data_IF_678645939020
#
_entry.id   IF_678645939020
#
_cell.length_a   1.000
_cell.length_b   1.000
_cell.length_c   1.000
_cell.angle_alpha   90.00
_cell.angle_beta   90.00
_cell.angle_gamma   90.00
#
_symmetry.space_group_name_H-M   'P 1'
#
loop_
_entity.id
_entity.type
_entity.pdbx_description
1 polymer ?
#
# COMPACT_ATOMS: atom_id res chain seq x y z
N UNK A 1 -29.17 39.14 1.64
CA UNK A 1 -28.89 38.12 1.09
C UNK A 1 -28.07 36.67 1.94
N UNK A 2 -27.38 37.93 3.07
CA UNK A 2 -26.06 36.95 3.75
C UNK A 2 -26.62 35.86 4.75
N UNK A 3 -27.96 36.49 5.55
CA UNK A 3 -29.08 35.78 6.67
C UNK A 3 -29.47 34.17 6.25
N UNK A 4 -29.73 34.32 5.11
CA UNK A 4 -30.29 32.78 4.57
C UNK A 4 -29.84 31.67 4.64
N UNK A 5 -28.21 31.76 4.35
CA UNK A 5 -27.38 30.76 4.11
C UNK A 5 -26.71 30.47 5.48
N UNK A 6 -26.56 31.58 6.29
CA UNK A 6 -25.94 30.68 7.56
C UNK A 6 -27.39 29.90 8.56
N UNK A 7 -28.40 30.64 8.25
CA UNK A 7 -29.41 29.81 8.73
C UNK A 7 -29.82 28.55 8.44
N UNK A 8 -30.11 28.20 6.97
CA UNK A 8 -29.63 27.02 6.67
C UNK A 8 -28.52 25.99 7.38
N UNK A 9 -27.17 26.70 7.35
CA UNK A 9 -26.12 26.04 7.65
C UNK A 9 -26.40 25.29 9.68
N UNK A 10 -27.04 26.79 9.98
CA UNK A 10 -27.28 26.10 11.30
C UNK A 10 -28.28 25.28 11.66
N UNK A 11 -29.32 25.04 10.72
CA UNK A 11 -30.27 24.05 10.10
C UNK A 11 -30.36 22.68 10.12
N UNK A 12 -29.02 22.76 9.52
CA UNK A 12 -28.02 21.33 8.81
C UNK A 12 -27.21 20.82 10.13
N UNK A 13 -27.02 21.92 11.06
CA UNK A 13 -25.96 21.70 12.19
C UNK A 13 -26.92 20.75 13.31
N UNK A 14 -28.48 21.36 13.39
CA UNK A 14 -29.39 21.13 14.08
C UNK A 14 -30.05 19.75 13.71
N UNK A 15 -29.87 19.31 12.13
CA UNK A 15 -30.39 18.40 12.28
C UNK A 15 -29.28 16.73 11.95
N UNK A 16 -28.10 17.38 12.56
CA UNK A 16 -26.85 16.17 12.79
C UNK A 16 -27.07 15.83 14.41
N UNK A 17 -28.44 15.59 14.39
CA UNK A 17 -28.23 14.37 15.99
C UNK A 17 -28.06 12.62 15.20
N UNK A 18 -26.96 12.50 16.12
CA UNK A 18 -26.91 11.38 15.73
C UNK A 18 -27.58 9.85 15.05
N UNK A 19 -26.94 9.84 13.87
CA UNK A 19 -27.54 9.03 13.17
C UNK A 19 -28.14 7.54 13.66
N UNK A 20 -29.30 7.85 13.96
CA UNK A 20 -30.06 6.34 14.86
C UNK A 20 -30.13 5.40 13.65
N UNK A 21 -29.08 4.11 13.82
CA UNK A 21 -28.74 3.12 13.03
C UNK A 21 -30.67 2.11 13.06
N UNK A 22 -30.87 2.36 11.21
CA UNK A 22 -32.14 1.60 10.90
C UNK A 22 -31.25 0.64 10.16
N UNK A 23 -31.50 -0.46 11.00
CA UNK A 23 -30.21 -1.99 10.62
C UNK A 23 -29.08 -2.08 11.03
N UNK A 24 -28.71 -2.57 11.64
CA UNK A 24 -27.46 -3.23 12.41
C UNK A 24 -26.32 -3.61 11.46
N UNK A 25 -26.13 -2.70 10.43
CA UNK A 25 -25.04 -2.67 9.80
C UNK A 25 -24.13 -1.44 9.78
N UNK A 26 -23.13 -1.70 10.19
CA UNK A 26 -22.15 -0.52 10.11
C UNK A 26 -21.88 -0.39 8.59
N UNK A 27 -22.45 1.30 8.33
CA UNK A 27 -21.74 1.56 6.85
C UNK A 27 -20.46 1.81 7.18
N UNK A 28 -19.66 1.33 5.82
CA UNK A 28 -18.28 1.97 5.46
C UNK A 28 -18.53 3.15 5.48
N UNK A 29 -17.36 3.97 5.61
CA UNK A 29 -16.76 4.99 5.48
C UNK A 29 -17.94 6.22 4.09
N UNK A 30 -17.42 5.12 3.60
CA UNK A 30 -17.39 5.36 1.57
C UNK A 30 -18.78 5.28 1.03
N UNK A 31 -19.51 4.26 2.26
CA UNK A 31 -20.98 4.50 2.04
C UNK A 31 -22.15 5.60 2.08
N UNK A 32 -21.32 5.48 3.29
CA UNK A 32 -21.91 7.42 4.39
C UNK A 32 -21.33 8.58 3.31
N UNK A 33 -20.60 8.54 2.44
CA UNK A 33 -20.01 9.26 1.90
C UNK A 33 -20.85 9.40 0.52
N UNK A 34 -20.78 8.46 -0.09
CA UNK A 34 -21.47 8.32 -1.16
C UNK A 34 -23.05 9.06 -1.31
N UNK A 35 -23.30 8.77 0.02
CA UNK A 35 -25.00 8.81 0.34
C UNK A 35 -24.99 10.31 0.56
N UNK A 36 -24.16 11.09 1.37
CA UNK A 36 -24.13 12.17 1.32
C UNK A 36 -24.25 13.18 0.27
N UNK A 37 -23.20 12.76 -0.15
CA UNK A 37 -23.05 13.16 -1.97
C UNK A 37 -24.14 13.25 -2.51
N UNK A 38 -24.58 12.30 -2.74
CA UNK A 38 -26.15 12.05 -3.82
C UNK A 38 -26.77 12.69 -2.93
N UNK A 39 -27.51 12.64 -1.28
CA UNK A 39 -28.18 13.63 -0.85
C UNK A 39 -28.06 15.18 -1.25
N UNK A 40 -27.13 15.56 -1.08
CA UNK A 40 -26.34 17.09 -1.70
C UNK A 40 -26.85 17.30 -3.38
N UNK A 41 -26.33 16.42 -4.09
CA UNK A 41 -26.50 16.75 -5.42
C UNK A 41 -27.82 16.56 -5.80
N UNK A 42 -28.79 16.15 -5.55
CA UNK A 42 -30.22 15.70 -5.26
C UNK A 42 -30.33 17.23 -4.73
N UNK A 43 -30.16 17.73 -3.71
CA UNK A 43 -30.87 19.20 -3.31
C UNK A 43 -30.15 20.40 -4.25
N UNK A 44 -29.09 19.97 -4.68
CA UNK A 44 -28.55 21.38 -5.71
C UNK A 44 -29.02 20.76 -7.32
N UNK A 45 -29.46 20.45 -8.07
CA UNK A 45 -29.94 19.87 -8.94
C UNK A 45 -31.24 20.31 -8.89
N UNK A 46 -32.01 21.08 -8.24
CA UNK A 46 -33.44 21.76 -7.69
C UNK A 46 -33.04 23.38 -8.09
N UNK A 47 -32.03 23.76 -8.24
CA UNK A 47 -31.64 24.95 -8.32
C UNK A 47 -30.59 25.38 -9.31
N UNK A 48 -30.61 26.18 -10.39
CA UNK A 48 -29.68 26.75 -11.56
C UNK A 48 -28.49 26.31 -11.22
N UNK A 49 -27.85 25.12 -11.51
CA UNK A 49 -26.54 24.28 -10.33
C UNK A 49 -25.33 24.86 -10.52
N UNK A 50 -25.22 25.22 -11.90
CA UNK A 50 -23.35 25.39 -11.99
C UNK A 50 -22.51 26.49 -11.44
N UNK A 51 -23.41 27.29 -11.25
CA UNK A 51 -22.88 28.99 -10.17
C UNK A 51 -22.57 28.65 -9.09
N UNK A 52 -23.48 27.56 -8.59
CA UNK A 52 -23.44 27.63 -7.15
C UNK A 52 -23.10 25.96 -6.63
N UNK A 53 -22.72 25.28 -7.80
CA UNK A 53 -22.03 23.85 -7.43
C UNK A 53 -20.32 24.77 -7.48
N UNK A 54 -19.97 25.38 -7.96
CA UNK A 54 -18.46 26.00 -8.20
C UNK A 54 -18.11 26.96 -6.94
N UNK A 55 -18.89 27.51 -6.44
CA UNK A 55 -18.86 28.47 -5.18
C UNK A 55 -18.85 27.32 -4.04
N UNK A 56 -20.13 25.85 -3.88
CA UNK A 56 -20.15 25.53 -2.99
C UNK A 56 -19.23 24.26 -3.42
N UNK A 57 -18.86 23.56 -4.13
CA UNK A 57 -18.24 22.32 -4.07
C UNK A 57 -16.80 22.42 -3.34
N UNK A 58 -15.77 23.52 -3.44
CA UNK A 58 -14.39 23.27 -2.89
C UNK A 58 -14.72 23.29 -1.22
N UNK A 59 -15.73 23.77 -0.38
CA UNK A 59 -15.91 24.37 0.88
C UNK A 59 -16.48 22.93 1.11
N UNK A 60 -17.48 22.52 0.57
CA UNK A 60 -18.10 20.88 1.05
C UNK A 60 -16.39 19.85 0.95
N UNK A 61 -15.65 19.84 -0.06
CA UNK A 61 -14.21 19.28 -0.49
C UNK A 61 -13.79 19.58 1.14
N UNK A 62 -13.75 20.68 1.41
CA UNK A 62 -12.39 21.18 2.47
C UNK A 62 -13.41 20.77 3.89
N UNK A 63 -14.88 20.59 3.77
CA UNK A 63 -15.28 20.34 5.25
C UNK A 63 -15.49 18.46 4.90
N UNK A 64 -15.51 17.87 4.37
CA UNK A 64 -15.40 16.64 4.30
C UNK A 64 -14.19 15.96 3.87
N UNK A 65 -12.93 16.25 3.73
CA UNK A 65 -11.22 16.60 3.90
C UNK A 65 -11.18 16.46 5.62
N UNK A 66 -11.90 17.52 6.29
CA UNK A 66 -11.65 17.84 7.54
C UNK A 66 -12.33 16.82 8.72
N UNK A 67 -13.50 16.33 8.31
CA UNK A 67 -14.26 15.42 9.23
C UNK A 67 -14.49 13.64 8.70
N UNK A 68 -14.25 13.44 8.01
CA UNK A 68 -13.89 11.76 7.14
C UNK A 68 -12.29 11.78 6.80
N UNK A 69 -11.54 12.51 6.58
CA UNK A 69 -10.54 12.37 6.49
C UNK A 69 -10.19 12.32 4.97
N UNK A 70 -9.35 11.68 4.35
CA UNK A 70 -8.87 11.82 2.84
C UNK A 70 -9.78 11.30 1.57
N UNK A 71 -10.76 11.90 1.45
CA UNK A 71 -11.47 11.58 0.44
C UNK A 71 -10.25 10.75 -0.74
N UNK A 72 -10.71 9.32 -0.97
CA UNK A 72 -9.66 8.94 -1.63
C UNK A 72 -9.97 9.57 -3.44
N UNK A 73 -8.48 9.37 -3.73
CA UNK A 73 -7.94 9.91 -5.43
C UNK A 73 -9.09 8.71 -6.07
N UNK A 74 -9.90 9.19 -7.23
CA UNK A 74 -10.37 8.45 -7.97
C UNK A 74 -9.25 8.50 -9.02
N UNK A 75 -9.01 7.32 -9.29
CA UNK A 75 -8.28 7.17 -10.17
C UNK A 75 -8.47 6.56 -11.52
N UNK A 76 -8.87 7.43 -12.78
CA UNK A 76 -9.44 6.89 -14.05
C UNK A 76 -8.48 6.06 -15.03
N UNK A 77 -8.23 4.96 -14.96
CA UNK A 77 -7.81 4.12 -16.08
C UNK A 77 -8.58 3.26 -16.93
N UNK A 78 -7.92 4.43 -18.48
CA UNK A 78 -8.15 4.17 -19.17
C UNK A 78 -7.61 3.48 -20.26
N UNK A 79 -7.88 1.62 -20.63
CA UNK A 79 -7.77 1.00 -21.35
C UNK A 79 -8.38 1.01 -22.55
N UNK A 80 -7.85 0.15 -23.76
CA UNK A 80 -8.64 0.11 -25.16
C UNK A 80 -10.03 -0.17 -24.96
N UNK A 81 -10.34 -1.08 -24.15
CA UNK A 81 -11.68 -1.62 -23.83
C UNK A 81 -12.43 -1.39 -22.83
N UNK A 82 -11.98 -1.07 -21.72
CA UNK A 82 -12.51 -0.16 -20.12
C UNK A 82 -12.31 1.07 -19.59
N UNK A 83 -13.07 1.40 -18.97
CA UNK A 83 -12.65 2.64 -17.64
C UNK A 83 -12.60 2.20 -16.59
N UNK A 84 -11.66 1.66 -15.42
CA UNK A 84 -11.70 1.55 -14.36
C UNK A 84 -11.56 2.53 -13.67
N UNK A 85 -11.94 2.54 -12.45
CA UNK A 85 -11.92 3.77 -11.16
C UNK A 85 -11.19 2.96 -10.24
N UNK A 86 -10.09 3.36 -9.98
CA UNK A 86 -9.42 2.59 -8.55
C UNK A 86 -9.78 3.86 -7.54
N UNK A 87 -10.14 3.32 -6.10
CA UNK A 87 -10.52 4.09 -5.12
C UNK A 87 -9.54 3.94 -4.40
N UNK A 88 -9.62 4.77 -3.30
CA UNK A 88 -7.90 4.48 -2.60
C UNK A 88 -6.79 5.54 -3.09
N UNK A 89 -5.73 5.81 -1.93
CA UNK A 89 -4.57 6.32 -1.98
C UNK A 89 -3.94 5.36 -2.96
N UNK A 90 -3.19 6.06 -4.00
CA UNK A 90 -2.19 5.14 -4.85
C UNK A 90 -0.73 5.62 -4.14
N UNK A 91 0.20 4.52 -4.28
CA UNK A 91 2.13 4.95 -4.33
C UNK A 91 2.05 5.84 -5.64
N UNK A 92 2.70 7.02 -5.47
CA UNK A 92 3.88 7.78 -6.03
C UNK A 92 3.87 7.11 -7.34
N UNK A 93 5.02 5.60 -7.34
CA UNK A 93 5.06 5.06 -8.85
C UNK A 93 4.05 4.16 -8.96
N UNK A 94 2.74 4.37 -8.67
CA UNK A 94 1.87 3.67 -9.02
C UNK A 94 1.52 3.78 -10.67
N UNK A 95 1.83 5.00 -11.22
CA UNK A 95 1.49 5.07 -12.81
C UNK A 95 2.47 4.69 -13.51
N UNK A 96 3.59 4.65 -12.49
CA UNK A 96 5.13 4.04 -13.74
C UNK A 96 4.83 2.57 -13.54
N UNK A 97 4.26 2.08 -12.81
CA UNK A 97 4.73 0.92 -12.82
C UNK A 97 3.18 0.13 -13.40
N UNK A 98 2.14 0.58 -13.72
CA UNK A 98 0.67 0.38 -14.52
C UNK A 98 1.12 0.65 -15.89
N UNK A 99 2.13 1.53 -16.02
CA UNK A 99 2.46 1.83 -17.77
C UNK A 99 3.66 0.90 -18.16
N UNK A 100 4.41 0.71 -17.31
CA UNK A 100 5.48 -0.54 -18.01
C UNK A 100 4.37 -1.90 -17.66
N UNK A 101 3.69 -2.46 -16.68
CA UNK A 101 3.14 -3.50 -16.57
C UNK A 101 1.87 -3.80 -18.40
N UNK A 102 1.47 -2.20 -18.08
CA UNK A 102 0.32 -2.90 -19.15
C UNK A 102 1.41 -2.94 -21.01
N UNK A 103 2.35 -2.46 -20.99
CA UNK A 103 3.44 -2.77 -22.26
C UNK A 103 3.90 -3.92 -22.07
N UNK A 104 3.82 -5.14 -21.03
CA UNK A 104 4.71 -6.58 -21.03
C UNK A 104 5.67 -6.38 -20.63
N UNK A 105 6.06 -5.21 -19.98
CA UNK A 105 7.35 -4.85 -19.21
C UNK A 105 7.44 -5.94 -17.97
N UNK A 106 7.80 -6.72 -17.36
CA UNK A 106 8.44 -7.47 -15.73
C UNK A 106 8.82 -5.81 -14.89
N UNK A 107 8.35 -6.06 -14.02
CA UNK A 107 8.86 -4.75 -12.96
C UNK A 107 9.19 -5.56 -12.01
N UNK A 108 10.80 -5.37 -11.52
CA UNK A 108 10.95 -5.79 -9.57
C UNK A 108 11.08 -4.40 -8.83
N UNK A 109 9.98 -3.97 -7.62
CA UNK A 109 9.76 -3.67 -6.97
C UNK A 109 10.88 -3.44 -5.85
N UNK A 110 11.63 -2.85 -5.63
CA UNK A 110 12.72 -2.92 -4.44
C UNK A 110 11.97 -1.86 -3.64
N UNK A 111 12.88 -2.26 -2.13
CA UNK A 111 12.74 -0.44 -0.89
C UNK A 111 12.55 -1.39 0.11
N UNK A 112 12.57 -0.36 1.42
CA UNK A 112 11.95 -1.52 2.50
C UNK A 112 11.08 -1.88 2.91
N UNK A 113 11.06 -3.00 3.90
CA UNK A 113 9.78 -3.62 4.73
C UNK A 113 9.09 -2.53 4.58
N UNK A 114 7.14 -2.87 4.09
CA UNK A 114 6.31 -2.23 4.83
C UNK A 114 6.00 -1.12 4.38
N UNK A 115 6.81 -0.99 2.39
CA UNK A 115 6.72 0.33 2.21
C UNK A 115 5.10 0.44 1.28
N UNK A 116 4.61 -0.75 1.24
CA UNK A 116 3.32 -1.17 0.11
C UNK A 116 3.45 -1.93 -1.20
N UNK A 117 4.42 -2.64 -1.11
CA UNK A 117 4.70 -2.84 -2.29
C UNK A 117 3.75 -3.77 -2.98
N UNK A 118 3.08 -4.54 -1.94
CA UNK A 118 2.34 -5.55 -2.56
C UNK A 118 0.68 -5.17 -3.09
N UNK A 119 0.29 -4.10 -1.90
CA UNK A 119 -0.79 -2.98 -2.29
C UNK A 119 -0.95 -2.69 -3.90
N UNK A 120 0.39 -1.74 -3.86
CA UNK A 120 0.65 -1.73 -5.61
C UNK A 120 0.28 -2.58 -6.57
N UNK A 121 0.78 -3.95 -6.45
CA UNK A 121 0.64 -4.86 -7.72
C UNK A 121 -1.15 -4.59 -7.36
N UNK A 122 -1.74 -5.36 -6.11
CA UNK A 122 -2.99 -5.32 -6.19
C UNK A 122 -3.47 -4.23 -7.12
N UNK A 123 -3.46 -3.11 -6.82
CA UNK A 123 -4.12 -2.03 -7.93
C UNK A 123 -3.71 -1.89 -9.33
N UNK A 124 -2.42 -2.63 -9.56
CA UNK A 124 -1.62 -2.62 -10.87
C UNK A 124 -2.80 -3.88 -11.46
N UNK A 125 -2.90 -4.68 -10.90
CA UNK A 125 -3.91 -6.00 -11.01
C UNK A 125 -5.30 -5.33 -11.21
N UNK A 126 -6.01 -4.78 -10.21
CA UNK A 126 -7.25 -4.36 -10.56
C UNK A 126 -7.00 -3.22 -11.55
N UNK A 127 -6.86 -2.26 -11.77
CA UNK A 127 -6.47 -1.60 -12.68
C UNK A 127 -6.39 -1.84 -14.40
N UNK A 128 -5.51 -2.78 -14.36
CA UNK A 128 -5.50 -3.50 -15.93
C UNK A 128 -7.15 -4.57 -16.13
N UNK A 129 -8.11 -5.12 -14.89
CA UNK A 129 -8.22 -6.16 -15.06
C UNK A 129 -8.19 -7.32 -15.01
N UNK A 130 -6.97 -7.52 -14.59
CA UNK A 130 -5.80 -8.62 -14.38
C UNK A 130 -6.50 -9.51 -13.12
N UNK A 131 -6.67 -10.55 -13.00
CA UNK A 131 -6.33 -11.72 -12.27
C UNK A 131 -5.28 -11.95 -11.39
N UNK A 132 -5.54 -11.64 -9.94
CA UNK A 132 -3.98 -11.03 -9.17
C UNK A 132 -3.82 -12.99 -8.68
N UNK A 133 -2.46 -13.03 -8.79
CA UNK A 133 -1.96 -14.37 -8.46
C UNK A 133 -0.33 -13.85 -7.90
N UNK A 134 -0.85 -14.52 -6.24
CA UNK A 134 0.68 -14.23 -5.68
C UNK A 134 1.37 -15.49 -4.96
N UNK A 135 2.77 -15.52 -4.99
CA UNK A 135 3.95 -16.36 -4.32
C UNK A 135 4.87 -15.53 -3.59
N UNK A 136 5.04 -16.50 -2.54
CA UNK A 136 6.20 -15.38 -1.89
C UNK A 136 7.61 -16.27 -2.20
N UNK A 137 8.49 -15.82 -1.66
CA UNK A 137 10.13 -16.77 -1.38
C UNK A 137 9.58 -17.71 -2.11
N UNK A 138 10.46 -18.55 -3.43
CA UNK A 138 10.59 -20.01 -3.89
C UNK A 138 11.46 -20.64 -3.63
N UNK A 139 11.97 -21.74 -2.54
CA UNK A 139 13.18 -22.24 -2.62
C UNK A 139 13.05 -23.61 -3.00
N UNK A 140 12.24 -24.37 -3.93
CA UNK A 140 11.90 -25.31 -4.86
C UNK A 140 11.01 -24.91 -5.90
N UNK A 141 11.95 -25.64 -6.94
CA UNK A 141 11.38 -25.48 -8.42
C UNK A 141 9.69 -25.87 -8.13
N UNK A 142 9.21 -26.87 -7.83
CA UNK A 142 7.79 -27.27 -7.93
C UNK A 142 6.96 -26.22 -7.66
N UNK A 143 7.34 -25.37 -6.77
CA UNK A 143 6.59 -24.34 -6.15
C UNK A 143 6.28 -23.42 -6.93
N UNK A 144 6.47 -23.05 -8.36
CA UNK A 144 6.51 -22.75 -9.63
C UNK A 144 5.74 -23.33 -10.50
N UNK A 145 6.60 -24.91 -10.97
CA UNK A 145 6.24 -25.26 -12.27
C UNK A 145 5.01 -26.72 -11.85
N UNK A 146 4.88 -26.95 -10.82
CA UNK A 146 3.91 -27.49 -9.96
C UNK A 146 4.39 -28.91 -10.02
N UNK A 147 3.58 -29.81 -9.62
CA UNK A 147 4.48 -31.22 -9.72
C UNK A 147 2.77 -32.02 -10.37
N UNK A 148 2.92 -33.74 -10.49
CA UNK A 148 2.08 -34.50 -11.03
C UNK A 148 1.98 -35.64 -9.37
N UNK A 149 0.89 -35.66 -8.77
CA UNK A 149 0.70 -36.41 -7.59
C UNK A 149 1.21 -37.91 -7.79
N UNK A 150 0.79 -38.64 -6.35
CA UNK A 150 0.77 -40.14 -6.78
C UNK A 150 0.16 -40.71 -6.99
N UNK A 151 -1.28 -39.45 -7.42
CA UNK A 151 -2.24 -40.31 -8.27
C UNK A 151 -2.60 -39.96 -9.90
N UNK A 152 -1.57 -39.44 -10.10
CA UNK A 152 -1.41 -38.89 -11.58
C UNK A 152 -1.40 -37.47 -11.84
N UNK A 153 -2.48 -37.52 -10.80
CA UNK A 153 -3.04 -35.58 -11.05
C UNK A 153 -1.91 -34.28 -10.74
N UNK A 154 -1.78 -33.83 -11.94
CA UNK A 154 -1.10 -32.59 -12.08
C UNK A 154 -1.17 -31.25 -10.75
N UNK A 155 -0.98 -31.32 -9.90
CA UNK A 155 -1.11 -29.80 -8.81
C UNK A 155 -0.60 -28.65 -9.64
N UNK A 156 -1.66 -27.89 -9.96
CA UNK A 156 -1.08 -26.39 -10.58
C UNK A 156 -0.79 -25.80 -9.69
N UNK A 157 0.16 -24.47 -9.94
CA UNK A 157 0.79 -23.22 -8.87
C UNK A 157 0.26 -21.63 -9.43
N UNK A 158 0.14 -21.08 -8.27
CA UNK A 158 0.02 -19.64 -9.00
C UNK A 158 0.79 -18.91 -10.19
N UNK A 159 1.36 -19.47 -10.38
CA UNK A 159 2.45 -19.14 -11.71
C UNK A 159 1.81 -19.82 -12.84
N UNK A 160 1.51 -21.25 -12.56
CA UNK A 160 0.93 -21.79 -13.95
C UNK A 160 -0.19 -21.15 -14.12
N UNK A 161 -1.22 -21.07 -13.55
CA UNK A 161 -2.55 -20.56 -13.39
C UNK A 161 -2.21 -19.44 -13.86
N UNK A 162 -1.57 -18.10 -13.75
CA UNK A 162 -1.60 -17.04 -14.15
C UNK A 162 -0.71 -16.93 -15.45
N UNK A 163 0.03 -17.80 -16.29
CA UNK A 163 0.83 -18.18 -17.35
C UNK A 163 -0.24 -18.56 -18.17
N UNK A 164 -0.89 -19.90 -17.70
CA UNK A 164 -1.87 -20.51 -18.96
C UNK A 164 -3.42 -19.44 -19.29
N UNK A 165 -3.96 -18.78 -18.04
CA UNK A 165 -5.10 -18.53 -17.88
C UNK A 165 -5.07 -16.82 -17.89
N UNK A 166 -3.65 -16.18 -18.17
CA UNK A 166 -3.81 -14.76 -18.05
C UNK A 166 -3.70 -14.07 -16.77
N UNK A 167 -3.53 -13.07 -16.48
CA UNK A 167 -3.22 -12.16 -15.34
C UNK A 167 -1.61 -11.81 -14.65
N UNK A 168 -1.89 -10.83 -13.61
CA UNK A 168 -1.03 -10.67 -12.80
C UNK A 168 -0.24 -11.65 -11.82
N UNK A 169 1.12 -12.22 -11.95
CA UNK A 169 1.53 -13.15 -10.97
C UNK A 169 2.98 -11.99 -10.60
N UNK A 170 2.43 -11.93 -8.74
CA UNK A 170 3.33 -10.91 -8.34
C UNK A 170 4.26 -12.37 -7.37
N UNK A 171 5.83 -11.91 -7.51
CA UNK A 171 6.69 -12.91 -6.57
C UNK A 171 6.79 -11.94 -6.03
N UNK A 172 6.76 -11.72 -4.51
CA UNK A 172 7.17 -11.29 -3.09
C UNK A 172 8.35 -12.04 -2.74
N UNK A 173 9.44 -11.09 -2.30
CA UNK A 173 10.76 -11.42 -1.54
C UNK A 173 11.59 -12.59 -2.44
N UNK A 174 11.64 -12.01 -4.01
CA UNK A 174 12.58 -12.71 -5.06
C UNK A 174 13.92 -12.98 -4.52
N UNK A 175 14.04 -11.57 -3.52
CA UNK A 175 15.33 -12.10 -3.07
C UNK A 175 15.86 -12.73 -2.20
N UNK A 176 15.42 -13.45 -1.71
CA UNK A 176 14.69 -14.65 -0.59
C UNK A 176 14.67 -16.17 -1.65
N UNK A 177 14.31 -15.92 -2.75
CA UNK A 177 14.23 -17.22 -3.67
C UNK A 177 15.40 -17.40 -4.23
N UNK A 178 15.42 -19.00 -4.36
CA UNK A 178 16.84 -19.70 -3.98
C UNK A 178 17.05 -19.36 -5.93
N UNK A 179 17.75 -18.61 -6.34
CA UNK A 179 18.64 -18.36 -7.50
C UNK A 179 18.24 -19.20 -8.62
N UNK A 180 18.66 -20.53 -8.70
CA UNK A 180 18.58 -21.83 -9.43
C UNK A 180 17.00 -21.82 -9.55
N UNK A 181 16.03 -21.25 -8.75
CA UNK A 181 14.61 -21.79 -9.32
C UNK A 181 14.14 -20.41 -9.94
N UNK A 182 14.79 -19.36 -9.61
CA UNK A 182 14.87 -18.23 -10.79
C UNK A 182 14.96 -18.42 -12.17
N UNK A 183 15.51 -19.48 -12.69
CA UNK A 183 16.39 -19.62 -14.07
C UNK A 183 15.25 -19.78 -14.36
N UNK A 184 13.90 -20.68 -13.89
CA UNK A 184 12.56 -21.06 -14.30
C UNK A 184 12.00 -19.58 -15.26
N UNK A 185 11.22 -18.80 -13.95
CA UNK A 185 10.41 -17.60 -14.22
C UNK A 185 11.75 -16.82 -15.57
N UNK A 186 12.54 -16.57 -15.24
CA UNK A 186 13.50 -15.81 -16.61
C UNK A 186 13.50 -16.79 -18.01
N UNK A 187 13.16 -18.06 -18.29
CA UNK A 187 13.17 -19.06 -19.29
C UNK A 187 11.50 -18.81 -19.53
N UNK A 188 10.71 -18.31 -19.12
CA UNK A 188 8.95 -18.42 -19.49
C UNK A 188 8.95 -17.01 -19.65
N UNK A 189 9.48 -16.38 -19.28
CA UNK A 189 9.26 -14.71 -19.60
C UNK A 189 9.90 -14.43 -20.97
N UNK A 190 11.23 -15.17 -21.10
CA UNK A 190 12.52 -15.04 -22.02
C UNK A 190 11.37 -15.56 -23.81
N UNK A 191 10.93 -16.73 -23.33
CA UNK A 191 10.71 -17.56 -24.27
C UNK A 191 8.95 -17.91 -24.92
N UNK A 192 8.28 -16.84 -23.51
CA UNK A 192 6.77 -17.07 -23.70
C UNK A 192 6.58 -18.32 -23.80
N UNK A 193 6.87 -19.73 -23.69
CA UNK A 193 6.27 -20.72 -23.30
C UNK A 193 7.54 -21.42 -22.72
N UNK A 194 7.24 -22.46 -21.55
CA UNK A 194 7.97 -23.46 -20.66
C UNK A 194 7.46 -24.75 -20.40
N UNK A 195 7.85 -25.77 -20.45
CA UNK A 195 7.85 -26.94 -20.05
C UNK A 195 7.40 -27.54 -18.66
N UNK A 196 6.66 -27.49 -18.33
CA UNK A 196 5.75 -27.86 -17.38
C UNK A 196 5.25 -29.46 -17.32
N UNK A 197 5.71 -29.99 -16.03
CA UNK A 197 4.87 -31.22 -16.13
C UNK A 197 4.08 -32.01 -16.60
N UNK A 198 3.26 -31.00 -17.27
CA UNK A 198 2.33 -31.31 -18.20
C UNK A 198 2.52 -31.60 -19.66
N UNK A 199 3.55 -30.93 -19.94
CA UNK A 199 4.20 -30.88 -21.09
C UNK A 199 4.47 -29.30 -21.42
N UNK A 200 4.83 -28.70 -22.92
CA UNK A 200 4.46 -27.86 -23.26
C UNK A 200 3.60 -26.67 -23.55
N UNK A 201 3.72 -25.55 -22.45
CA UNK A 201 2.70 -24.37 -22.31
C UNK A 201 3.30 -22.81 -22.79
N UNK A 202 2.30 -22.53 -23.63
CA UNK A 202 2.82 -20.90 -24.13
C UNK A 202 1.95 -20.40 -23.26
N UNK A 203 2.49 -18.75 -22.98
CA UNK A 203 2.17 -18.09 -21.84
C UNK A 203 0.89 -17.23 -22.61
N UNK A 204 -0.46 -17.28 -22.01
CA UNK A 204 -1.09 -16.47 -22.59
C UNK A 204 -0.80 -14.94 -22.64
N UNK A 205 -1.29 -14.00 -23.07
CA UNK A 205 -1.00 -12.74 -24.07
C UNK A 205 -1.03 -11.78 -22.90
N UNK A 206 -2.33 -12.37 -22.16
CA UNK A 206 -2.79 -11.24 -20.69
C UNK A 206 -1.86 -11.72 -19.97
N UNK A 207 -0.77 -12.72 -19.63
CA UNK A 207 0.27 -12.81 -18.82
C UNK A 207 1.02 -11.49 -18.51
N UNK A 208 1.11 -11.17 -16.90
CA UNK A 208 2.10 -9.96 -16.61
C UNK A 208 2.64 -10.27 -15.36
N UNK A 209 3.82 -9.88 -15.26
CA UNK A 209 4.78 -10.48 -13.85
C UNK A 209 5.14 -8.79 -13.34
N UNK A 210 5.03 -9.06 -11.84
CA UNK A 210 5.71 -8.57 -10.93
C UNK A 210 6.43 -8.86 -9.77
N UNK A 211 7.95 -8.65 -9.53
CA UNK A 211 8.36 -8.98 -8.56
C UNK A 211 8.83 -7.92 -7.49
N UNK A 212 8.89 -8.56 -6.56
CA UNK A 212 9.52 -7.46 -5.26
C UNK A 212 10.18 -8.08 -4.55
N UNK A 213 11.57 -7.13 -3.78
CA UNK A 213 12.11 -7.51 -2.96
C UNK A 213 12.25 -6.31 -1.63
N UNK A 214 13.00 -6.86 -0.86
CA UNK A 214 13.77 -5.71 0.20
C UNK A 214 14.94 -5.43 0.18
N UNK A 215 15.59 -5.86 -0.92
CA UNK A 215 17.33 -5.40 -1.58
C UNK A 215 17.51 -5.06 -3.22
N UNK A 216 18.23 -4.84 -3.58
CA UNK A 216 19.01 -4.92 -4.70
C UNK A 216 19.15 -6.02 -5.56
N UNK A 217 18.73 -6.70 -5.22
CA UNK A 217 19.51 -8.82 -5.60
C UNK A 217 21.25 -8.68 -5.32
N UNK A 218 20.98 -7.92 -4.13
CA UNK A 218 23.30 -7.69 -4.22
C UNK A 218 23.55 -8.58 -3.18
N UNK A 219 22.69 -9.79 -2.80
CA UNK A 219 22.55 -10.44 -1.42
C UNK A 219 22.61 -9.94 -0.14
N UNK A 220 22.42 -10.82 0.81
CA UNK A 220 22.41 -10.76 2.11
C UNK A 220 23.07 -9.27 2.69
N UNK A 221 22.20 -8.26 3.55
CA UNK A 221 23.01 -7.05 4.14
C UNK A 221 22.78 -7.23 5.97
N UNK A 222 22.43 -6.12 6.54
CA UNK A 222 22.36 -6.21 7.64
C UNK A 222 21.30 -6.24 8.34
N UNK A 223 20.59 -6.03 7.76
CA UNK A 223 18.50 -5.56 7.87
C UNK A 223 18.22 -6.68 7.25
N UNK A 224 18.84 -7.48 6.47
CA UNK A 224 18.09 -8.36 5.76
C UNK A 224 19.11 -9.98 5.30
N UNK A 225 19.28 -10.38 6.43
CA UNK A 225 20.45 -11.56 6.31
C UNK A 225 19.96 -12.66 5.65
N UNK A 226 18.45 -13.13 5.68
CA UNK A 226 18.11 -14.45 4.32
C UNK A 226 17.70 -13.65 2.70
N UNK A 227 18.47 -13.17 2.17
CA UNK A 227 18.96 -12.72 1.03
C UNK A 227 19.75 -13.41 0.25
N UNK A 228 19.42 -14.04 -0.95
CA UNK A 228 20.40 -14.49 -1.75
C UNK A 228 20.50 -13.44 -3.12
N UNK A 229 22.49 -13.60 -3.35
CA UNK A 229 22.52 -12.29 -4.65
C UNK A 229 21.73 -12.79 -5.98
N UNK A 230 21.36 -11.95 -6.59
CA UNK A 230 20.31 -12.35 -8.00
C UNK A 230 21.45 -12.21 -9.09
N UNK A 231 21.14 -13.01 -9.88
CA UNK A 231 22.36 -12.85 -11.00
C UNK A 231 21.67 -11.74 -12.02
N UNK A 232 22.82 -11.33 -12.68
CA UNK A 232 22.72 -9.79 -13.31
C UNK A 232 21.60 -9.73 -14.51
N UNK A 233 21.89 -11.05 -15.24
CA UNK A 233 20.92 -11.81 -16.40
C UNK A 233 19.45 -11.75 -16.10
N UNK A 234 18.92 -12.06 -14.61
CA UNK A 234 17.94 -11.86 -14.12
C UNK A 234 17.07 -10.73 -13.91
N UNK A 235 18.33 -9.99 -12.90
CA UNK A 235 17.72 -8.47 -12.89
C UNK A 235 17.45 -7.81 -14.31
N UNK A 236 18.42 -7.82 -15.12
CA UNK A 236 18.41 -7.22 -16.71
C UNK A 236 17.17 -7.72 -17.21
N UNK A 237 16.06 -8.59 -16.99
CA UNK A 237 14.74 -8.49 -17.85
C UNK A 237 13.63 -7.95 -16.79
N UNK A 238 13.77 -7.43 -15.98
CA UNK A 238 13.00 -6.59 -14.85
C UNK A 238 13.69 -4.76 -15.08
N UNK A 239 12.30 -4.24 -15.37
CA UNK A 239 12.37 -2.69 -15.16
C UNK A 239 12.37 -2.61 -13.50
N UNK A 240 13.48 -1.65 -12.96
CA UNK A 240 14.21 -1.77 -11.52
C UNK A 240 12.96 -0.35 -10.89
N UNK A 241 12.30 -0.77 -10.41
CA UNK A 241 11.46 0.16 -9.31
C UNK A 241 11.80 0.91 -8.05
N UNK A 242 12.48 1.44 -6.78
CA UNK A 242 12.78 1.62 -6.02
C UNK A 242 11.00 2.56 -5.05
N UNK A 243 10.46 1.65 -4.14
CA UNK A 243 9.63 2.23 -3.47
C UNK A 243 10.20 2.33 -1.83
N UNK A 244 10.00 3.73 -2.07
CA UNK A 244 10.12 4.05 -0.56
C UNK A 244 8.50 4.55 0.22
N UNK A 245 9.19 5.26 1.32
CA UNK A 245 7.71 5.57 2.03
C UNK A 245 6.86 6.63 1.53
N UNK A 246 5.70 7.28 1.19
CA UNK A 246 4.67 8.31 0.81
C UNK A 246 4.34 8.67 2.05
N UNK A 247 4.33 9.91 1.92
CA UNK A 247 3.44 11.18 3.50
C UNK A 247 2.41 10.87 2.56
N UNK A 248 1.71 10.78 1.49
CA UNK A 248 0.53 10.81 1.35
C UNK A 248 -0.09 9.38 1.72
N UNK A 249 0.15 8.46 1.39
CA UNK A 249 0.03 7.31 1.93
C UNK A 249 0.03 7.14 3.58
N UNK A 250 0.83 7.63 4.13
CA UNK A 250 0.92 7.32 6.10
C UNK A 250 -0.21 8.31 6.17
N UNK A 251 -0.52 9.46 5.82
CA UNK A 251 -2.07 10.52 6.22
C UNK A 251 -3.03 9.90 5.79
N UNK A 252 -2.97 9.32 4.94
CA UNK A 252 -4.11 7.95 4.46
C UNK A 252 -4.25 7.39 5.66
N UNK A 253 -3.23 6.25 5.84
CA UNK A 253 -3.52 5.45 6.63
C UNK A 253 -3.73 5.96 8.32
N UNK A 254 -2.77 7.20 8.65
CA UNK A 254 -2.87 7.68 9.81
C UNK A 254 -4.35 9.01 10.22
N UNK A 255 -4.76 8.36 9.36
CA UNK A 255 -6.36 9.32 9.52
C UNK A 255 -6.27 11.01 9.22
N UNK A 256 -4.65 11.20 8.66
CA UNK A 256 -4.72 12.51 8.54
C UNK A 256 -3.99 13.62 9.73
N UNK A 257 -3.58 12.60 10.83
CA UNK A 257 -2.36 12.52 11.84
C UNK A 257 -1.08 13.07 11.91
N UNK A 258 -0.61 14.43 11.38
CA UNK A 258 0.38 14.98 10.69
C UNK A 258 1.02 14.71 11.77
N UNK A 259 0.94 14.84 13.39
CA UNK A 259 1.74 14.54 14.30
C UNK A 259 2.30 13.11 14.00
N UNK A 260 1.41 12.12 13.88
CA UNK A 260 2.16 10.81 13.67
C UNK A 260 3.49 10.54 12.59
N UNK A 261 2.57 11.38 11.29
CA UNK A 261 3.22 11.38 10.11
C UNK A 261 4.50 12.01 10.67
N UNK A 262 4.56 13.35 11.02
CA UNK A 262 6.02 14.22 11.55
C UNK A 262 7.00 13.25 12.08
N UNK A 263 6.16 12.64 13.29
CA UNK A 263 7.16 11.41 14.31
C UNK A 263 7.97 10.33 13.73
N UNK A 264 7.09 9.89 12.92
CA UNK A 264 7.70 9.03 11.81
C UNK A 264 8.55 8.83 10.90
N UNK A 265 8.70 10.14 10.24
CA UNK A 265 9.83 11.04 9.59
C UNK A 265 10.67 11.46 10.03
N UNK A 266 11.13 11.85 11.34
CA UNK A 266 12.28 12.13 12.43
C UNK A 266 12.37 10.98 12.60
N UNK A 267 11.48 10.20 13.27
CA UNK A 267 12.51 8.73 14.20
C UNK A 267 13.60 8.03 12.78
N UNK A 268 12.69 7.79 11.35
CA UNK A 268 13.32 6.73 11.02
C UNK A 268 14.80 7.58 10.20
N UNK A 269 15.11 9.06 9.94
CA UNK A 269 15.95 9.34 9.77
C UNK A 269 16.64 9.24 11.16
N UNK A 270 16.45 9.74 12.14
CA UNK A 270 17.10 9.34 13.72
C UNK A 270 18.07 8.09 13.38
N UNK A 271 17.33 7.26 13.16
CA UNK A 271 17.02 5.67 13.45
C UNK A 271 18.52 5.34 11.93
N UNK A 272 18.46 5.96 10.91
CA UNK A 272 19.13 6.00 9.85
C UNK A 272 20.59 7.02 10.39
N UNK A 273 21.01 8.05 10.77
CA UNK A 273 21.72 8.72 11.00
C UNK A 273 22.90 7.76 12.21
N UNK A 274 21.91 7.33 13.12
CA UNK A 274 22.53 6.28 14.43
C UNK A 274 23.28 5.05 13.70
N UNK A 275 22.80 4.72 12.40
CA UNK A 275 22.93 3.61 12.04
C UNK A 275 21.89 2.21 12.73
N UNK A 276 21.27 2.60 13.59
CA UNK A 276 20.33 1.64 14.17
C UNK A 276 19.00 1.14 13.36
N UNK A 277 19.12 -0.44 12.90
CA UNK A 277 17.66 -0.95 12.34
C UNK A 277 17.02 -0.90 13.28
N UNK A 278 15.36 -0.34 12.82
CA UNK A 278 14.25 0.08 13.23
C UNK A 278 13.24 -0.06 12.28
N UNK A 279 12.00 -0.55 12.17
CA UNK A 279 10.97 -0.84 11.20
C UNK A 279 9.60 0.12 11.60
N UNK A 280 9.91 1.35 10.77
CA UNK A 280 9.03 2.36 11.33
C UNK A 280 8.37 2.43 9.78
N UNK A 281 7.43 1.44 9.72
CA UNK A 281 6.61 0.96 8.52
C UNK A 281 5.37 1.80 8.23
N UNK A 282 4.70 1.31 7.17
CA UNK A 282 2.54 1.74 7.42
C UNK A 282 2.48 0.57 8.26
N UNK A 283 2.59 -0.48 8.17
CA UNK A 283 2.19 -1.70 9.02
C UNK A 283 2.56 -0.99 10.75
N UNK A 284 3.57 -0.44 11.02
CA UNK A 284 3.50 0.41 12.41
C UNK A 284 2.91 1.22 12.75
N UNK A 285 2.51 2.36 11.76
CA UNK A 285 1.71 3.64 11.79
C UNK A 285 0.48 2.94 11.65
N UNK A 286 -0.62 1.87 11.34
CA UNK A 286 -1.23 1.59 10.89
C UNK A 286 -1.76 0.72 12.86
N UNK A 287 -0.65 0.27 13.13
CA UNK A 287 -0.60 -0.41 14.33
C UNK A 287 -1.11 0.52 15.48
N UNK A 288 0.28 2.04 15.30
CA UNK A 288 0.08 2.97 16.54
C UNK A 288 -1.30 3.65 16.34
N UNK A 289 -2.27 3.71 15.16
CA UNK A 289 -3.06 4.34 14.94
C UNK A 289 -4.51 3.67 15.50
N UNK A 290 -4.49 2.14 16.13
CA UNK A 290 -5.37 1.18 16.07
C UNK A 290 -5.29 0.94 17.69
N UNK A 291 -3.97 1.26 17.96
CA UNK A 291 -3.54 0.71 19.46
C UNK A 291 -4.12 2.06 20.19
N UNK A 292 -3.58 3.54 20.15
CA UNK A 292 -3.81 4.47 20.54
C UNK A 292 -5.40 4.39 21.26
N UNK A 293 -6.45 4.06 21.22
CA UNK A 293 -7.44 3.99 21.06
C UNK A 293 -8.00 2.87 22.45
N UNK A 294 -6.87 2.08 22.45
CA UNK A 294 -6.94 0.62 23.50
C UNK A 294 -5.74 0.51 24.54
N UNK A 295 -4.73 1.14 24.48
CA UNK A 295 -4.01 1.52 25.96
C UNK A 295 -4.12 2.56 26.29
N UNK A 296 -4.33 3.14 27.45
CA UNK A 296 -4.30 3.96 28.38
C UNK A 296 -3.28 5.20 28.48
N UNK A 297 -1.88 4.32 28.05
CA UNK A 297 -0.63 4.74 28.01
C UNK A 297 0.10 4.93 26.44
N UNK A 298 0.29 6.13 26.17
CA UNK A 298 0.81 6.04 24.26
C UNK A 298 2.32 5.85 24.46
N UNK A 299 3.16 5.25 25.61
CA UNK A 299 4.60 5.35 25.55
C UNK A 299 4.63 3.73 25.28
N UNK A 300 3.52 3.08 25.78
CA UNK A 300 3.28 1.60 25.60
C UNK A 300 3.40 0.78 24.22
N UNK A 301 2.27 2.11 23.81
CA UNK A 301 1.77 1.82 22.13
C UNK A 301 3.23 1.90 21.13
N UNK A 302 4.03 2.79 21.68
CA UNK A 302 5.53 3.28 21.04
C UNK A 302 6.33 2.11 21.00
N UNK A 303 6.32 1.63 22.31
CA UNK A 303 7.42 0.71 22.91
C UNK A 303 6.83 -1.08 21.90
N UNK A 304 5.55 -1.31 21.74
CA UNK A 304 4.92 -2.52 21.22
C UNK A 304 5.35 -2.23 20.11
N UNK A 305 4.98 -1.22 18.98
CA UNK A 305 5.02 -0.76 17.42
C UNK A 305 6.63 -0.49 17.00
N UNK A 306 7.71 0.36 18.13
CA UNK A 306 8.51 0.53 17.17
C UNK A 306 9.71 0.36 17.58
N UNK A 307 9.86 0.34 19.23
CA UNK A 307 11.07 -0.32 20.01
C UNK A 307 11.56 -1.24 20.32
N UNK A 308 10.50 -2.43 19.99
CA UNK A 308 10.33 -3.92 20.13
C UNK A 308 11.70 -4.24 19.26
N UNK A 309 12.43 -5.24 20.07
CA UNK A 309 13.75 -6.26 19.62
C UNK A 309 14.93 -4.96 19.56
N UNK A 310 14.47 -3.78 19.76
CA UNK A 310 15.98 -2.89 20.22
C UNK A 310 16.43 -3.27 21.46
N UNK A 311 17.57 -3.20 21.50
CA UNK A 311 18.51 -3.41 22.82
C UNK A 311 18.69 -1.59 23.62
N UNK A 312 19.01 -1.84 25.15
CA UNK A 312 18.72 -0.88 25.68
C UNK A 312 19.46 0.68 24.79
N UNK A 313 20.50 0.51 24.53
CA UNK A 313 21.90 1.45 24.23
C UNK A 313 21.26 2.52 22.96
N UNK A 314 20.74 0.92 22.00
CA UNK A 314 19.42 1.52 20.48
C UNK A 314 18.45 2.53 21.23
N UNK A 315 18.18 1.86 21.89
CA UNK A 315 16.52 2.88 22.66
C UNK A 315 17.09 3.83 23.65
N UNK A 316 18.05 4.07 23.77
CA UNK A 316 19.03 5.69 24.57
C UNK A 316 19.17 5.97 23.50
N UNK A 317 19.97 5.95 23.11
CA UNK A 317 20.35 6.98 21.26
C UNK A 317 19.81 7.32 20.71
N UNK A 318 18.19 6.61 20.41
CA UNK A 318 17.21 7.36 19.77
C UNK A 318 16.47 8.08 20.79
N UNK A 319 16.17 7.98 21.89
CA UNK A 319 15.61 8.70 22.96
C UNK A 319 16.08 9.82 23.17
N UNK A 320 17.23 10.15 23.29
CA UNK A 320 18.26 11.49 23.38
C UNK A 320 18.42 12.53 21.67
N UNK A 321 18.45 11.45 21.13
CA UNK A 321 18.40 12.21 19.61
C UNK A 321 17.23 12.97 19.01
N UNK A 322 16.40 11.91 19.76
CA UNK A 322 14.66 12.80 19.56
C UNK A 322 14.73 13.97 20.21
N UNK A 323 14.67 13.44 21.85
CA UNK A 323 14.33 14.87 22.50
C UNK A 323 15.02 16.45 22.35
N UNK A 324 16.03 16.17 21.66
CA UNK A 324 17.27 17.25 20.99
C UNK A 324 16.77 17.96 20.00
N UNK A 325 15.75 17.72 19.21
CA UNK A 325 15.10 17.89 17.96
C UNK A 325 13.83 19.25 18.56
N UNK A 326 14.95 20.57 18.16
CA UNK A 326 14.03 21.67 18.30
C UNK A 326 12.09 21.81 17.65
N UNK A 327 11.65 22.06 18.45
CA UNK A 327 10.11 22.64 17.97
C UNK A 327 9.34 21.31 18.19
N UNK A 328 9.56 20.08 18.80
CA UNK A 328 9.02 19.04 18.39
C UNK A 328 8.17 18.89 19.77
N UNK A 329 8.22 19.47 21.01
CA UNK A 329 7.74 19.44 22.25
C UNK A 329 6.40 19.49 22.65
N UNK A 330 5.85 20.04 21.33
CA UNK A 330 4.34 20.12 21.47
C UNK A 330 3.24 18.82 21.01
N UNK A 331 4.52 17.86 20.00
CA UNK A 331 4.27 16.65 19.74
C UNK A 331 3.82 15.36 20.90
N UNK A 332 2.65 14.60 20.77
CA UNK A 332 2.43 13.84 22.05
C UNK A 332 3.45 12.28 21.87
N UNK A 333 3.67 12.19 20.28
CA UNK A 333 4.57 11.07 20.28
C UNK A 333 5.86 11.19 20.68
N UNK A 334 6.48 12.37 20.71
CA UNK A 334 8.41 12.73 20.82
C UNK A 334 8.06 12.50 22.60
N UNK A 335 6.70 13.49 23.13
CA UNK A 335 6.56 13.14 24.56
C UNK A 335 6.45 11.62 24.96
N UNK A 336 5.65 11.16 24.34
CA UNK A 336 5.51 9.29 25.09
C UNK A 336 7.03 8.90 24.74
N UNK A 337 7.83 8.90 23.40
CA UNK A 337 8.93 8.31 23.04
C UNK A 337 9.99 8.49 24.55
N UNK A 338 9.94 10.17 24.93
CA UNK A 338 10.78 10.56 26.06
C UNK A 338 10.70 10.54 27.31
N UNK A 339 9.28 9.29 28.05
CA UNK A 339 9.54 8.79 28.98
C UNK A 339 9.85 7.81 28.82
N UNK A 340 10.11 6.82 28.24
CA UNK A 340 10.71 5.12 27.85
C UNK A 340 12.05 5.18 28.05
#
# INVERSE_FOLDING_TARGET
>A
MTNTFDSLLEEMDAASGAPTTMSGKKLTNTALVNELLTSMMNVIAGFNGDMLADMIMPKIKDRVEKEIGVIPKRIEVKTSEQTKIIQGTTHQVFKSVLNMVSRDIPVYLTGKAGTGKNVICQQVAEALGLDFYFTNAVTQEYRLTGFIDANGKYQETQFYQAFTKGGLFFLDEMDASVPETLVILNAALANKYFDFPVGKVYANPNFRVIAAGNTLGTGADINYTGRYSLDRASLDRFALINVDYSKEIENAITFQNSALVDFAETFRKVCEDCGIECLCSYRALDRITKLESVFDNLSDVIEVSLLKGLDKDSRAIIRNKMSGINGMDANKYFKALARL
#
